data_IF_930147412167
#
_entry.id   IF_930147412167
#
_cell.length_a   1.000
_cell.length_b   1.000
_cell.length_c   1.000
_cell.angle_alpha   90.00
_cell.angle_beta   90.00
_cell.angle_gamma   90.00
#
_symmetry.space_group_name_H-M   'P 1'
#
loop_
_entity.id
_entity.type
_entity.pdbx_description
1 polymer ?
#
# COMPACT_ATOMS: atom_id res chain seq x y z
N UNK A 1 47.13 -38.26 19.84
CA UNK A 1 46.37 -36.85 19.37
C UNK A 1 45.12 -37.33 18.31
N UNK A 2 43.87 -37.88 18.98
CA UNK A 2 42.84 -37.52 18.04
C UNK A 2 42.21 -36.50 17.43
N UNK A 3 42.76 -35.80 16.30
CA UNK A 3 42.27 -34.81 15.25
C UNK A 3 40.70 -34.67 15.55
N UNK A 4 40.46 -33.86 16.54
CA UNK A 4 38.89 -33.56 16.30
C UNK A 4 38.32 -32.53 15.20
N UNK A 5 38.17 -33.48 14.06
CA UNK A 5 37.12 -33.10 12.77
C UNK A 5 36.72 -31.20 13.51
N UNK A 6 36.91 -31.00 13.35
CA UNK A 6 35.86 -29.51 13.47
C UNK A 6 35.17 -29.66 12.62
N UNK A 7 33.52 -29.68 12.57
CA UNK A 7 33.03 -29.42 11.45
C UNK A 7 32.74 -27.77 10.82
N UNK A 8 33.45 -28.01 9.56
CA UNK A 8 33.70 -26.73 8.82
C UNK A 8 31.90 -25.97 8.62
N UNK A 9 31.67 -25.05 8.68
CA UNK A 9 30.49 -24.07 8.72
C UNK A 9 30.02 -24.68 7.55
N UNK A 10 28.99 -24.78 7.49
CA UNK A 10 28.99 -25.07 5.69
C UNK A 10 28.90 -23.75 5.28
N UNK A 11 29.70 -23.69 3.74
CA UNK A 11 30.03 -22.04 3.54
C UNK A 11 28.83 -22.40 2.35
N UNK A 12 28.26 -21.38 2.12
CA UNK A 12 27.70 -21.14 0.87
C UNK A 12 28.66 -20.99 -0.58
N UNK A 13 28.19 -21.99 -1.31
CA UNK A 13 28.82 -22.12 -2.60
C UNK A 13 28.77 -19.99 -3.46
N UNK A 14 29.33 -20.32 -4.36
CA UNK A 14 29.62 -18.80 -4.73
C UNK A 14 27.99 -18.29 -5.56
N UNK A 15 27.37 -19.38 -6.25
CA UNK A 15 26.45 -19.66 -6.88
C UNK A 15 25.05 -19.26 -6.12
N UNK A 16 24.93 -19.83 -4.83
CA UNK A 16 23.98 -19.64 -3.69
C UNK A 16 24.10 -18.08 -3.26
N UNK A 17 25.53 -17.68 -2.58
CA UNK A 17 25.40 -16.09 -2.48
C UNK A 17 24.81 -15.03 -3.81
N UNK A 18 25.34 -15.66 -5.09
CA UNK A 18 24.47 -14.62 -6.04
C UNK A 18 23.09 -14.54 -6.43
N UNK A 19 22.88 -16.34 -5.96
CA UNK A 19 21.16 -16.69 -6.13
C UNK A 19 20.27 -15.74 -4.83
N UNK A 20 20.96 -15.71 -3.45
CA UNK A 20 20.55 -15.21 -2.49
C UNK A 20 20.36 -13.41 -2.32
N UNK A 21 21.71 -12.86 -3.29
CA UNK A 21 21.50 -11.59 -3.63
C UNK A 21 20.65 -11.13 -4.91
N UNK A 22 20.40 -11.70 -5.64
CA UNK A 22 19.42 -11.57 -6.72
C UNK A 22 17.85 -11.57 -5.95
N UNK A 23 17.84 -12.72 -5.71
CA UNK A 23 16.50 -12.58 -4.69
C UNK A 23 16.68 -11.42 -3.72
N UNK A 24 16.90 -10.86 -2.64
CA UNK A 24 17.15 -9.86 -1.88
C UNK A 24 17.18 -8.58 -2.55
N UNK A 25 17.77 -8.53 -4.07
CA UNK A 25 17.24 -7.21 -5.04
C UNK A 25 15.92 -7.81 -5.69
N UNK A 26 15.38 -8.44 -5.74
CA UNK A 26 13.99 -8.69 -6.16
C UNK A 26 12.71 -8.39 -5.57
N UNK A 27 13.34 -8.21 -4.02
CA UNK A 27 12.81 -7.92 -3.05
C UNK A 27 12.34 -6.52 -3.02
N UNK A 28 13.87 -6.39 -2.77
CA UNK A 28 14.05 -4.51 -2.55
C UNK A 28 13.27 -3.91 -3.79
N UNK A 29 13.35 -4.41 -4.71
CA UNK A 29 12.67 -3.74 -6.22
C UNK A 29 11.28 -3.43 -5.88
N UNK A 30 10.66 -5.01 -5.53
CA UNK A 30 9.11 -5.00 -5.06
C UNK A 30 8.67 -3.36 -4.23
N UNK A 31 9.51 -3.54 -3.05
CA UNK A 31 9.31 -2.43 -2.07
C UNK A 31 9.50 -0.75 -2.58
N UNK A 32 10.69 -1.01 -2.98
CA UNK A 32 10.62 0.40 -4.08
C UNK A 32 9.31 1.21 -5.25
N UNK A 33 9.25 -0.44 -5.43
CA UNK A 33 7.77 0.09 -6.69
C UNK A 33 6.53 0.36 -5.97
N UNK A 34 6.49 -0.38 -5.41
CA UNK A 34 4.82 0.04 -4.15
C UNK A 34 4.80 1.25 -3.68
N UNK A 35 6.18 1.64 -2.88
CA UNK A 35 6.27 3.22 -2.42
C UNK A 35 5.89 3.60 -3.48
N UNK A 36 6.87 3.96 -4.81
CA UNK A 36 7.32 4.96 -6.35
C UNK A 36 5.73 5.25 -6.24
N UNK A 37 4.42 3.76 -6.79
CA UNK A 37 2.89 3.56 -7.01
C UNK A 37 2.19 4.63 -6.18
N UNK A 38 2.78 4.25 -5.00
CA UNK A 38 1.83 4.95 -3.98
C UNK A 38 1.77 6.01 -3.82
N UNK A 39 3.12 6.79 -4.06
CA UNK A 39 3.72 8.78 -4.23
C UNK A 39 2.63 8.89 -5.53
N UNK A 40 2.67 8.09 -6.65
CA UNK A 40 1.67 7.97 -7.83
C UNK A 40 0.53 8.73 -7.80
N UNK A 41 0.18 7.97 -6.66
CA UNK A 41 -1.68 7.89 -6.28
C UNK A 41 -2.06 8.77 -5.49
N UNK A 42 -0.92 9.17 -4.30
CA UNK A 42 -1.62 10.71 -3.62
C UNK A 42 -1.42 11.79 -4.39
N UNK A 43 -0.40 11.74 -5.50
CA UNK A 43 -0.58 12.91 -6.08
C UNK A 43 -1.57 13.02 -7.39
N UNK A 44 -2.17 12.09 -7.58
CA UNK A 44 -3.39 11.63 -8.80
C UNK A 44 -4.31 12.15 -7.94
N UNK A 45 -4.45 11.90 -6.44
CA UNK A 45 -6.00 12.28 -5.56
C UNK A 45 -5.82 13.42 -5.20
N UNK A 46 -4.62 14.16 -5.05
CA UNK A 46 -4.19 15.38 -4.20
C UNK A 46 -4.82 16.05 -5.79
N UNK A 47 -4.67 16.34 -7.15
CA UNK A 47 -4.85 16.91 -7.80
C UNK A 47 -6.55 17.25 -8.31
N UNK A 48 -7.36 15.70 -8.17
CA UNK A 48 -8.55 15.49 -7.96
C UNK A 48 -9.16 16.52 -7.11
N UNK A 49 -8.28 16.06 -6.22
CA UNK A 49 -9.56 16.97 -4.50
C UNK A 49 -9.35 18.54 -4.58
N UNK A 50 -8.05 19.16 -5.51
CA UNK A 50 -7.46 20.19 -5.56
C UNK A 50 -8.48 20.93 -6.41
N UNK A 51 -8.71 20.00 -7.37
CA UNK A 51 -9.56 20.34 -8.74
C UNK A 51 -10.81 20.57 -8.25
N UNK A 52 -11.64 20.13 -7.23
CA UNK A 52 -13.13 19.71 -6.90
C UNK A 52 -12.95 21.27 -5.85
N UNK A 53 -11.63 21.50 -4.89
CA UNK A 53 -11.63 22.68 -4.02
C UNK A 53 -11.75 24.19 -5.00
N UNK A 54 -11.11 24.05 -6.25
CA UNK A 54 -11.40 25.47 -6.89
C UNK A 54 -12.75 25.41 -7.74
N UNK A 55 -13.51 24.27 -7.21
CA UNK A 55 -14.83 24.68 -7.95
C UNK A 55 -16.15 24.41 -6.95
N UNK A 56 -15.88 24.57 -5.56
CA UNK A 56 -16.76 25.09 -5.18
C UNK A 56 -17.44 26.04 -5.09
N UNK A 57 -19.02 26.49 -4.61
CA UNK A 57 -19.60 27.69 -5.22
C UNK A 57 -19.70 27.70 -5.80
N UNK A 58 -19.22 27.22 -7.10
CA UNK A 58 -19.64 27.37 -8.59
C UNK A 58 -21.17 26.73 -9.07
N UNK A 59 -22.38 27.48 -9.65
CA UNK A 59 -23.33 26.61 -10.23
C UNK A 59 -22.98 25.82 -11.29
N UNK A 60 -23.80 24.61 -11.16
CA UNK A 60 -23.62 23.15 -12.31
C UNK A 60 -22.57 22.88 -11.61
N UNK A 61 -21.77 22.31 -10.57
CA UNK A 61 -20.74 21.59 -9.72
C UNK A 61 -21.21 20.35 -10.10
N UNK A 62 -22.38 20.04 -9.56
CA UNK A 62 -22.73 18.28 -9.10
C UNK A 62 -22.46 17.14 -10.75
N UNK A 63 -22.01 17.40 -11.81
CA UNK A 63 -21.63 16.54 -12.54
C UNK A 63 -20.43 16.59 -12.17
N UNK A 64 -19.63 17.20 -12.07
CA UNK A 64 -18.32 17.30 -11.62
C UNK A 64 -18.07 16.52 -10.51
N UNK A 65 -18.69 16.58 -9.35
CA UNK A 65 -18.29 15.67 -8.42
C UNK A 65 -18.60 14.30 -8.54
N UNK A 66 -19.77 14.07 -9.11
CA UNK A 66 -19.60 12.63 -9.79
C UNK A 66 -19.13 11.99 -10.32
N UNK A 67 -18.44 12.59 -11.63
CA UNK A 67 -17.66 12.13 -12.35
C UNK A 67 -16.09 11.81 -11.72
N UNK A 68 -15.53 12.83 -11.27
CA UNK A 68 -14.56 12.20 -10.13
C UNK A 68 -14.49 11.90 -8.86
N UNK A 69 -15.88 11.62 -8.70
CA UNK A 69 -15.96 10.78 -7.49
C UNK A 69 -15.85 9.37 -7.94
N UNK A 70 -16.86 8.92 -8.92
CA UNK A 70 -16.73 7.31 -9.55
C UNK A 70 -15.15 7.42 -9.61
N UNK A 71 -14.47 8.25 -10.41
CA UNK A 71 -12.98 8.62 -11.27
C UNK A 71 -11.99 7.75 -9.92
N UNK A 72 -12.37 8.84 -8.81
CA UNK A 72 -11.28 8.58 -7.16
C UNK A 72 -11.78 7.13 -6.89
N UNK A 73 -12.88 6.84 -6.56
CA UNK A 73 -13.70 5.24 -6.33
C UNK A 73 -13.01 4.29 -6.79
N UNK A 74 -12.91 4.54 -8.36
CA UNK A 74 -11.84 3.66 -9.62
C UNK A 74 -10.64 2.97 -8.92
N UNK A 75 -9.62 4.73 -8.75
CA UNK A 75 -8.30 4.43 -8.60
C UNK A 75 -8.19 3.89 -6.99
N UNK A 76 -8.82 4.61 -6.17
CA UNK A 76 -8.86 3.82 -4.37
C UNK A 76 -9.10 2.59 -4.66
N UNK A 77 -9.78 1.90 -5.91
CA UNK A 77 -9.90 0.14 -5.43
C UNK A 77 -8.81 -0.20 -6.34
N UNK A 78 -7.95 0.34 -6.90
CA UNK A 78 -6.92 -0.40 -7.77
C UNK A 78 -5.82 -0.12 -7.47
N UNK A 79 -5.57 1.11 -6.56
CA UNK A 79 -4.60 0.72 -5.41
C UNK A 79 -4.44 -0.28 -4.61
N UNK A 80 -5.43 -0.12 -3.91
CA UNK A 80 -5.98 -1.17 -3.13
C UNK A 80 -5.54 -2.42 -3.41
N UNK A 81 -5.74 -2.83 -4.78
CA UNK A 81 -5.87 -4.00 -5.46
C UNK A 81 -4.37 -4.29 -5.84
N UNK A 82 -3.79 -3.47 -6.39
CA UNK A 82 -1.80 -3.50 -6.35
C UNK A 82 -0.91 -3.44 -5.37
N UNK A 83 -1.73 -2.73 -4.26
CA UNK A 83 -0.96 -2.93 -2.89
C UNK A 83 -1.15 -4.31 -2.58
N UNK A 84 -2.17 -5.42 -2.36
CA UNK A 84 -2.45 -6.56 -1.98
C UNK A 84 -1.43 -7.15 -2.70
N UNK A 85 -1.88 -6.92 -3.73
CA UNK A 85 -0.85 -8.04 -4.81
C UNK A 85 0.59 -8.29 -4.58
N UNK A 86 1.31 -6.53 -3.86
CA UNK A 86 2.60 -6.42 -3.97
C UNK A 86 2.61 -6.66 -2.94
N UNK A 87 2.21 -6.94 -1.80
CA UNK A 87 2.54 -7.42 -0.83
C UNK A 87 2.77 -9.22 -0.74
N UNK A 88 1.75 -9.85 -1.36
CA UNK A 88 2.10 -11.30 -2.08
C UNK A 88 3.18 -11.36 -2.25
N UNK A 89 3.53 -10.49 -3.37
CA UNK A 89 4.96 -11.11 -3.88
C UNK A 89 6.08 -10.70 -3.05
N UNK A 90 5.90 -9.67 -2.09
CA UNK A 90 7.11 -9.59 -1.35
C UNK A 90 7.43 -10.37 -0.21
N UNK A 91 6.26 -11.28 0.25
CA UNK A 91 5.97 -11.90 1.00
C UNK A 91 6.36 -13.37 0.45
N UNK A 92 6.14 -13.57 -0.63
CA UNK A 92 6.99 -15.01 -2.03
C UNK A 92 7.98 -14.48 -2.10
N UNK A 93 9.14 -13.24 -2.13
CA UNK A 93 10.41 -13.54 -2.04
C UNK A 93 10.81 -13.60 -0.52
N UNK A 94 10.28 -13.18 0.63
CA UNK A 94 10.78 -13.34 1.61
C UNK A 94 11.09 -14.62 2.31
N UNK A 95 9.65 -15.38 1.51
CA UNK A 95 9.94 -17.35 1.52
C UNK A 95 11.04 -18.05 0.82
N UNK A 96 11.10 -17.45 0.08
CA UNK A 96 12.49 -18.31 -0.95
C UNK A 96 13.50 -17.86 -0.68
N UNK A 97 13.68 -16.19 0.47
CA UNK A 97 14.96 -16.07 1.01
C UNK A 97 14.79 -17.13 2.48
N UNK A 98 14.15 -17.58 3.15
CA UNK A 98 14.18 -17.93 4.01
C UNK A 98 13.96 -19.78 3.51
N UNK A 99 14.06 -19.99 2.65
CA UNK A 99 14.63 -21.60 2.08
C UNK A 99 15.93 -21.62 1.77
N UNK A 100 16.48 -20.79 1.36
CA UNK A 100 17.86 -20.69 1.11
C UNK A 100 18.44 -20.12 2.31
N UNK A 101 18.35 -19.83 3.46
CA UNK A 101 19.45 -19.55 4.52
C UNK A 101 19.47 -20.96 5.16
N UNK A 102 20.72 -21.17 5.77
CA UNK A 102 21.61 -22.42 6.34
C UNK A 102 20.97 -22.36 7.26
N UNK A 103 20.12 -23.85 7.92
CA UNK A 103 19.59 -23.84 8.99
C UNK A 103 20.63 -23.93 10.50
N UNK A 104 21.51 -23.87 10.52
CA UNK A 104 22.66 -23.36 11.12
C UNK A 104 22.81 -21.93 11.93
N UNK A 105 22.64 -22.10 13.11
CA UNK A 105 21.99 -21.16 13.83
C UNK A 105 23.52 -20.33 14.08
N UNK A 106 24.15 -20.66 14.15
CA UNK A 106 25.76 -19.82 14.23
C UNK A 106 26.10 -19.18 12.91
N UNK A 107 25.48 -19.30 11.84
CA UNK A 107 25.76 -18.28 10.42
C UNK A 107 24.98 -17.06 10.87
N UNK A 108 25.08 -16.12 11.88
CA UNK A 108 24.11 -14.78 11.72
C UNK A 108 24.38 -13.73 11.03
N UNK A 109 25.38 -14.00 10.28
CA UNK A 109 25.75 -13.28 8.89
C UNK A 109 24.75 -13.27 7.27
N UNK A 110 24.26 -14.43 7.55
CA UNK A 110 23.31 -15.17 6.74
C UNK A 110 21.74 -15.18 7.15
N UNK A 111 21.40 -14.86 8.25
CA UNK A 111 20.25 -15.17 9.40
C UNK A 111 19.72 -14.08 9.00
N UNK A 112 19.24 -13.39 7.98
CA UNK A 112 18.67 -12.43 7.88
C UNK A 112 17.16 -12.26 7.99
N UNK A 113 16.64 -13.34 7.61
CA UNK A 113 15.22 -13.48 7.23
C UNK A 113 14.44 -14.74 8.41
N UNK A 114 14.98 -15.46 8.66
CA UNK A 114 14.94 -16.54 9.74
C UNK A 114 15.27 -15.89 11.29
N UNK A 115 15.88 -15.08 11.30
CA UNK A 115 16.38 -14.68 12.36
C UNK A 115 15.27 -14.36 13.44
N UNK A 116 15.54 -14.39 15.09
CA UNK A 116 14.87 -13.77 16.07
C UNK A 116 14.90 -12.16 15.90
N UNK A 117 16.05 -11.61 15.31
CA UNK A 117 15.96 -10.16 15.35
C UNK A 117 14.45 -9.83 13.74
N UNK A 118 14.74 -10.67 13.11
CA UNK A 118 14.16 -10.31 11.90
C UNK A 118 12.53 -10.43 12.18
N UNK A 119 12.32 -11.46 12.51
CA UNK A 119 10.78 -11.76 13.38
C UNK A 119 10.48 -9.91 13.87
N UNK A 120 11.43 -9.83 14.94
CA UNK A 120 10.72 -8.47 16.06
C UNK A 120 10.82 -7.44 14.93
N UNK A 121 11.82 -7.47 14.15
CA UNK A 121 11.44 -6.10 13.08
C UNK A 121 10.83 -6.02 12.13
N UNK A 122 10.22 -7.34 11.23
CA UNK A 122 9.09 -7.60 10.58
C UNK A 122 7.89 -7.96 11.57
N UNK A 123 7.43 -8.15 12.99
CA UNK A 123 6.37 -8.02 13.52
C UNK A 123 5.61 -7.03 13.38
N UNK A 124 6.24 -5.91 13.09
CA UNK A 124 5.67 -4.31 13.77
C UNK A 124 5.09 -3.78 12.39
N UNK A 125 3.98 -3.73 11.79
CA UNK A 125 3.47 -3.52 10.90
C UNK A 125 3.79 -1.51 10.27
N UNK A 126 4.49 -0.97 11.04
CA UNK A 126 4.09 0.59 10.92
C UNK A 126 3.95 0.79 9.09
N UNK A 127 5.43 1.16 8.25
CA UNK A 127 5.87 1.72 7.28
C UNK A 127 4.27 1.12 6.06
N UNK A 128 4.31 -0.33 6.30
CA UNK A 128 3.46 -1.22 5.20
C UNK A 128 2.05 -1.09 5.53
N UNK A 129 1.62 -1.28 6.99
CA UNK A 129 0.53 -0.80 7.55
C UNK A 129 0.17 0.78 6.30
N UNK A 130 0.78 1.65 6.78
CA UNK A 130 0.05 3.17 5.99
C UNK A 130 -0.13 3.00 4.65
N UNK A 131 1.23 2.61 4.19
CA UNK A 131 0.65 2.13 2.88
C UNK A 131 -0.91 1.35 2.38
N UNK A 132 -1.14 0.29 3.42
CA UNK A 132 -2.61 0.07 3.09
C UNK A 132 -3.34 0.63 3.39
N UNK A 133 -3.49 1.41 4.58
CA UNK A 133 -4.32 2.59 5.06
C UNK A 133 -4.59 3.86 4.50
N UNK A 134 -3.83 4.50 3.51
CA UNK A 134 -3.70 5.11 2.42
C UNK A 134 -4.86 5.51 1.66
N UNK A 135 -4.93 4.03 0.77
CA UNK A 135 -5.89 4.03 -0.36
C UNK A 135 -7.34 3.72 0.46
N UNK A 136 -7.63 3.22 1.61
CA UNK A 136 -8.66 3.48 2.21
C UNK A 136 -9.32 4.60 2.46
N UNK A 137 -8.42 4.98 3.43
CA UNK A 137 -8.65 6.69 3.40
C UNK A 137 -9.09 7.47 2.22
N UNK A 138 -8.10 7.67 1.28
CA UNK A 138 -8.77 8.14 -0.07
C UNK A 138 -10.09 7.64 -0.74
N UNK A 139 -10.22 6.35 -0.51
CA UNK A 139 -11.45 5.59 -0.93
C UNK A 139 -12.73 6.49 -0.28
N UNK A 140 -12.47 6.57 1.06
CA UNK A 140 -13.32 6.76 2.14
C UNK A 140 -13.66 8.49 1.82
N UNK A 141 -12.69 9.86 1.56
CA UNK A 141 -12.85 10.87 1.13
C UNK A 141 -13.50 10.92 -0.21
N UNK A 142 -13.46 10.16 -0.99
CA UNK A 142 -13.95 9.59 -2.14
C UNK A 142 -15.79 9.58 -2.41
N UNK A 143 -15.78 8.89 -1.35
CA UNK A 143 -17.01 8.42 -1.17
C UNK A 143 -18.13 9.82 -0.63
N UNK A 144 -17.31 9.88 0.59
CA UNK A 144 -17.55 11.63 1.37
C UNK A 144 -18.37 12.67 0.07
N UNK A 145 -17.64 12.96 -0.89
CA UNK A 145 -17.29 13.40 -2.04
C UNK A 145 -18.76 13.39 -2.86
N UNK A 146 -18.86 12.05 -3.19
CA UNK A 146 -19.75 11.53 -3.77
C UNK A 146 -21.62 11.54 -3.16
N UNK A 147 -20.91 12.21 -1.89
CA UNK A 147 -22.36 12.05 -1.25
C UNK A 147 -22.83 13.34 -0.76
N UNK A 148 -22.13 14.34 -1.12
CA UNK A 148 -22.41 16.03 -0.81
C UNK A 148 -23.67 16.57 -1.95
N UNK A 149 -23.26 15.97 -3.65
CA UNK A 149 -24.51 16.55 -4.15
C UNK A 149 -25.84 16.28 -3.47
N UNK A 150 -26.15 15.01 -3.42
CA UNK A 150 -27.13 14.35 -2.59
C UNK A 150 -28.10 15.27 -1.48
N UNK A 151 -26.98 15.49 -0.39
CA UNK A 151 -26.97 16.63 0.88
C UNK A 151 -27.96 18.09 0.46
N UNK A 152 -27.04 18.69 -0.47
CA UNK A 152 -27.20 20.01 -1.38
C UNK A 152 -29.05 19.41 -1.90
N UNK A 153 -28.80 18.59 -3.02
CA UNK A 153 -30.14 19.00 -3.22
C UNK A 153 -31.21 18.41 -2.39
N UNK A 154 -31.33 17.56 -1.48
CA UNK A 154 -32.20 17.69 0.23
C UNK A 154 -32.25 18.55 0.74
N UNK A 155 -31.92 19.70 0.81
CA UNK A 155 -31.86 20.77 1.11
C UNK A 155 -32.65 21.60 0.55
N UNK A 156 -32.22 21.80 -0.38
CA UNK A 156 -33.03 22.86 -1.41
C UNK A 156 -34.53 22.25 -1.94
N UNK A 157 -34.58 21.00 -1.60
CA UNK A 157 -36.04 20.34 -1.74
C UNK A 157 -37.11 20.89 -0.56
N UNK A 158 -35.81 20.72 0.70
CA UNK A 158 -37.06 21.29 2.32
C UNK A 158 -36.58 22.65 2.03
N UNK A 159 -35.98 23.10 1.61
CA UNK A 159 -36.66 24.96 1.50
C UNK A 159 -37.41 25.23 0.46
N UNK A 160 -37.46 24.02 -0.07
CA UNK A 160 -38.82 25.15 -1.34
C UNK A 160 -40.10 24.44 -0.79
N UNK A 161 -40.50 23.56 -0.01
CA UNK A 161 -40.98 22.91 0.40
C UNK A 161 -41.74 23.80 1.41
N UNK A 162 -40.88 24.40 2.12
CA UNK A 162 -41.12 25.54 3.30
C UNK A 162 -42.15 26.62 2.89
N UNK A 163 -41.07 27.32 2.06
CA UNK A 163 -41.83 29.01 0.49
C UNK A 163 -43.07 28.41 0.32
N UNK A 164 -43.31 27.16 -0.38
CA UNK A 164 -44.55 26.85 -0.76
C UNK A 164 -45.54 26.73 0.08
N UNK A 165 -45.59 26.25 1.10
CA UNK A 165 -46.65 26.36 2.33
C UNK A 165 -47.03 27.41 3.18
N UNK A 166 -45.94 28.55 2.45
CA UNK A 166 -46.65 29.89 3.34
C UNK A 166 -47.67 31.10 2.01
N UNK A 167 -48.48 29.87 1.14
CA UNK A 167 -49.10 30.72 0.26
C UNK A 167 -50.87 30.33 0.64
#
# INVERSE_FOLDING_TARGET
MLSMDVPQPHKMTDDQKAMYTGICMSRNTEVTLRWSRSQMFIAINAVGFSFLATQIGKPGIQPYYLILGVAGLSLGFFWLAINLKTQQWIDHWQSCLKTVEPPDKDLLVFRVFSGKSWESINSFPTFHLLLNVLPIAFTGLWIVTLSIPYYEGWIESLSNLFKGGAQ
#
